data_IF_369808126311
#
_entry.id   IF_369808126311
#
_cell.length_a   1.000
_cell.length_b   1.000
_cell.length_c   1.000
_cell.angle_alpha   90.00
_cell.angle_beta   90.00
_cell.angle_gamma   90.00
#
_symmetry.space_group_name_H-M   'P 1'
#
loop_
_entity.id
_entity.type
_entity.pdbx_description
1 polymer ?
#
# COMPACT_ATOMS: atom_id res chain seq x y z
N UNK A 1 8.47 14.10 12.12
CA UNK A 1 9.27 15.37 13.01
C UNK A 1 8.61 16.99 13.25
N UNK A 2 7.98 17.16 12.28
CA UNK A 2 7.49 18.87 11.82
C UNK A 2 6.08 18.38 11.78
N UNK A 3 4.80 17.38 12.18
CA UNK A 3 3.98 16.76 12.89
C UNK A 3 3.68 17.26 13.92
N UNK A 4 4.77 16.50 14.59
CA UNK A 4 4.98 15.67 16.13
C UNK A 4 5.02 17.24 16.99
N UNK A 5 5.91 18.34 16.36
CA UNK A 5 5.89 19.26 16.64
C UNK A 5 5.44 20.35 16.49
N UNK A 6 4.02 20.31 16.22
CA UNK A 6 2.67 20.65 15.99
C UNK A 6 3.29 22.01 14.66
N UNK A 7 4.19 21.39 13.98
CA UNK A 7 4.86 22.76 12.81
C UNK A 7 4.19 22.88 11.57
N UNK A 8 3.74 21.34 11.22
CA UNK A 8 2.96 21.21 10.62
C UNK A 8 1.48 20.29 10.65
N UNK A 9 0.27 21.02 10.14
CA UNK A 9 -1.11 20.19 10.87
C UNK A 9 -1.28 18.66 9.85
N UNK A 10 -0.96 18.79 8.60
CA UNK A 10 -1.21 17.83 7.74
C UNK A 10 0.61 17.71 6.91
N UNK A 11 0.53 15.84 7.08
CA UNK A 11 1.63 15.46 6.00
C UNK A 11 1.25 14.08 5.83
N UNK A 12 2.40 13.69 4.38
CA UNK A 12 2.37 12.17 4.33
C UNK A 12 3.78 11.55 4.55
N UNK A 13 3.94 10.50 5.07
CA UNK A 13 5.44 9.57 5.42
C UNK A 13 5.19 8.22 5.23
N UNK A 14 5.81 7.14 5.25
CA UNK A 14 5.92 6.09 5.10
C UNK A 14 6.03 5.82 6.69
N UNK A 15 5.12 4.42 7.31
CA UNK A 15 4.86 4.20 8.67
C UNK A 15 6.07 3.88 9.29
N UNK A 16 6.88 3.04 8.44
CA UNK A 16 8.39 3.10 8.73
C UNK A 16 9.18 4.03 9.31
N UNK A 17 8.88 5.56 9.07
CA UNK A 17 9.50 6.38 9.23
C UNK A 17 9.08 7.30 10.70
N UNK A 18 7.28 7.46 10.96
CA UNK A 18 6.85 7.27 12.28
C UNK A 18 7.46 6.23 13.41
N UNK A 19 7.49 5.10 13.14
CA UNK A 19 8.01 4.25 13.97
C UNK A 19 9.44 4.44 14.31
N UNK A 20 10.30 5.09 13.77
CA UNK A 20 11.74 4.81 13.00
C UNK A 20 12.55 6.13 14.13
N UNK A 21 11.54 6.78 14.24
CA UNK A 21 11.75 8.73 14.90
C UNK A 21 10.91 8.49 16.18
N UNK A 22 9.91 7.23 16.46
CA UNK A 22 9.76 6.81 17.53
C UNK A 22 8.67 8.04 18.04
N UNK A 23 7.39 8.45 17.09
CA UNK A 23 7.10 9.47 17.18
C UNK A 23 5.37 9.32 16.57
N UNK A 24 5.63 7.92 16.76
CA UNK A 24 3.77 7.19 17.04
C UNK A 24 2.51 7.50 17.46
N UNK A 25 3.21 8.28 19.08
CA UNK A 25 2.14 8.14 19.87
C UNK A 25 1.95 10.11 19.56
N UNK A 26 3.02 10.71 18.51
CA UNK A 26 2.55 12.23 18.87
C UNK A 26 1.76 12.70 17.20
N UNK A 27 1.86 11.70 16.66
CA UNK A 27 0.90 11.87 15.67
C UNK A 27 -0.23 11.20 15.11
N UNK A 28 -1.21 11.46 14.56
CA UNK A 28 -2.33 10.74 14.02
C UNK A 28 -2.32 10.00 12.90
N UNK A 29 -2.67 8.80 12.87
CA UNK A 29 -2.44 7.90 11.32
C UNK A 29 -4.31 8.67 10.50
N UNK A 30 -4.18 9.34 9.85
CA UNK A 30 -5.53 9.75 9.34
C UNK A 30 -5.94 9.04 8.26
N UNK A 31 -5.02 7.91 7.36
CA UNK A 31 -5.64 7.00 6.44
C UNK A 31 -3.96 6.25 5.75
N UNK A 32 -4.58 5.02 5.24
CA UNK A 32 -3.31 4.71 4.57
C UNK A 32 -3.39 4.79 3.01
N UNK A 33 -2.98 5.31 1.84
CA UNK A 33 -2.70 5.81 0.85
C UNK A 33 -2.52 4.44 0.07
N UNK A 34 -1.73 3.11 0.59
CA UNK A 34 -1.46 2.23 0.05
C UNK A 34 -0.11 2.46 -0.95
N UNK A 35 0.50 3.59 -1.23
CA UNK A 35 1.61 3.50 -2.11
C UNK A 35 2.71 2.63 -1.09
N UNK A 36 3.81 2.19 -2.09
CA UNK A 36 5.27 1.87 -2.27
C UNK A 36 5.17 1.32 -0.73
N UNK A 37 4.33 0.00 -0.80
CA UNK A 37 4.54 -1.06 0.03
C UNK A 37 5.95 -1.39 0.47
N UNK A 38 6.42 -2.13 1.65
CA UNK A 38 7.66 -2.18 1.89
C UNK A 38 8.02 -2.67 3.30
N UNK A 39 8.75 -3.73 3.43
CA UNK A 39 9.06 -4.42 4.33
C UNK A 39 10.61 -4.05 4.90
N UNK A 40 10.31 -4.00 6.18
CA UNK A 40 11.60 -3.38 6.78
C UNK A 40 11.96 -5.01 7.00
N UNK A 41 13.21 -5.25 6.94
CA UNK A 41 13.55 -6.68 7.04
C UNK A 41 14.88 -6.86 7.54
N UNK A 42 15.35 -7.88 8.45
CA UNK A 42 16.71 -8.38 8.79
C UNK A 42 17.19 -9.34 7.45
N UNK A 43 18.14 -9.01 6.80
CA UNK A 43 18.66 -10.24 6.56
C UNK A 43 20.01 -10.30 6.19
N UNK A 44 20.34 -11.50 5.96
CA UNK A 44 21.97 -12.22 6.27
C UNK A 44 22.71 -12.53 4.65
N UNK A 45 23.71 -12.89 4.49
CA UNK A 45 24.44 -13.60 3.36
C UNK A 45 23.85 -14.56 3.53
N UNK A 46 23.37 -15.43 2.46
CA UNK A 46 22.88 -16.54 2.13
C UNK A 46 23.38 -17.91 2.87
N UNK A 47 24.56 -17.84 2.36
CA UNK A 47 25.84 -19.35 3.47
C UNK A 47 25.66 -19.10 4.77
N UNK A 48 25.69 -17.66 5.46
CA UNK A 48 25.66 -17.52 6.63
C UNK A 48 24.32 -18.43 7.86
N UNK A 49 24.64 -19.47 8.33
CA UNK A 49 23.56 -19.91 9.62
C UNK A 49 23.41 -19.19 10.23
N UNK A 50 21.93 -18.36 10.43
CA UNK A 50 21.48 -17.60 11.21
C UNK A 50 21.45 -17.55 12.78
N UNK A 51 20.92 -19.03 13.38
CA UNK A 51 21.21 -19.15 14.77
C UNK A 51 22.48 -19.04 15.25
N UNK A 52 23.22 -19.74 14.47
CA UNK A 52 24.65 -19.68 15.05
C UNK A 52 25.13 -18.21 14.78
N UNK A 53 24.94 -17.31 13.78
CA UNK A 53 24.96 -15.39 13.74
C UNK A 53 24.88 -15.27 15.29
N UNK A 54 23.59 -15.46 15.69
CA UNK A 54 22.98 -14.69 16.90
C UNK A 54 23.77 -15.10 18.49
N UNK A 55 24.45 -15.78 18.45
CA UNK A 55 25.06 -16.44 18.93
C UNK A 55 26.47 -15.86 19.32
N UNK A 56 26.75 -15.10 18.97
CA UNK A 56 27.87 -13.93 18.80
C UNK A 56 27.82 -12.32 18.71
N UNK A 57 28.59 -11.82 19.03
CA UNK A 57 28.57 -10.50 18.76
C UNK A 57 28.51 -10.38 17.55
N UNK A 58 27.50 -9.05 17.00
CA UNK A 58 27.24 -9.03 15.54
C UNK A 58 27.07 -7.20 15.56
N UNK A 59 27.68 -7.26 14.20
CA UNK A 59 27.33 -5.31 13.59
C UNK A 59 25.81 -5.29 12.47
N UNK A 60 25.23 -4.58 12.88
CA UNK A 60 23.69 -4.54 12.50
C UNK A 60 24.47 -3.32 10.81
N UNK A 61 23.75 -3.75 10.29
CA UNK A 61 24.05 -1.93 9.13
C UNK A 61 22.56 -1.77 8.83
N UNK A 62 22.61 -0.22 9.05
CA UNK A 62 20.96 -0.05 8.82
C UNK A 62 21.08 1.81 8.86
N UNK A 63 19.90 1.97 8.10
CA UNK A 63 19.24 3.70 8.03
C UNK A 63 18.54 3.86 8.90
N UNK A 64 17.94 2.38 9.99
CA UNK A 64 16.87 2.27 10.64
C UNK A 64 17.45 2.59 12.30
N UNK A 65 17.85 3.01 12.76
CA UNK A 65 18.28 2.66 14.20
C UNK A 65 17.74 2.48 15.06
N UNK A 66 16.09 3.12 15.29
CA UNK A 66 15.01 3.50 16.33
C UNK A 66 14.51 1.63 16.05
N UNK A 67 14.25 1.19 14.99
CA UNK A 67 13.23 0.03 14.79
C UNK A 67 14.31 -1.22 14.80
N UNK A 68 15.54 -0.75 14.60
CA UNK A 68 17.19 -1.43 14.72
C UNK A 68 17.00 -1.97 16.16
N UNK A 69 17.22 -0.90 17.30
CA UNK A 69 17.02 -1.01 18.01
C UNK A 69 16.46 -1.55 19.31
N UNK A 70 14.65 -1.53 18.94
CA UNK A 70 13.74 -1.82 18.96
C UNK A 70 13.73 -3.96 19.01
N UNK A 71 14.38 -4.11 17.56
CA UNK A 71 14.33 -5.48 17.01
C UNK A 71 15.88 -5.88 17.82
N UNK A 72 16.95 -5.15 18.21
CA UNK A 72 17.81 -6.17 19.20
C UNK A 72 17.26 -6.17 20.66
N UNK A 73 16.55 -5.28 21.60
CA UNK A 73 16.32 -5.45 22.56
C UNK A 73 15.15 -6.87 22.42
N UNK A 74 14.42 -6.89 21.66
CA UNK A 74 12.96 -7.96 21.44
C UNK A 74 13.48 -9.25 21.07
N UNK A 75 14.77 -9.27 20.16
CA UNK A 75 15.27 -10.69 20.21
C UNK A 75 16.63 -10.85 21.34
N UNK A 76 16.85 -9.70 21.36
CA UNK A 76 17.94 -10.06 23.08
C UNK A 76 18.98 -10.79 22.35
N UNK A 77 19.33 -9.98 21.02
CA UNK A 77 20.89 -9.95 20.11
C UNK A 77 21.76 -9.21 20.89
N UNK A 78 23.09 -9.82 20.77
CA UNK A 78 24.17 -9.26 21.28
C UNK A 78 24.81 -8.58 19.61
N UNK A 79 24.27 -7.15 19.64
CA UNK A 79 24.00 -6.34 18.36
C UNK A 79 24.66 -4.96 18.84
N UNK A 80 25.66 -4.58 17.95
CA UNK A 80 26.38 -3.00 17.81
C UNK A 80 25.21 -2.65 16.06
N UNK A 81 24.82 -1.49 16.36
CA UNK A 81 24.29 -0.78 14.97
C UNK A 81 24.95 0.24 14.82
N UNK A 82 25.50 -0.07 13.17
CA UNK A 82 26.16 0.37 12.42
C UNK A 82 25.46 1.49 11.29
N UNK A 83 25.71 2.92 11.73
CA UNK A 83 24.48 3.42 10.79
C UNK A 83 25.21 3.90 9.54
N UNK A 84 24.05 3.43 8.61
CA UNK A 84 24.08 3.52 7.10
C UNK A 84 23.66 4.67 6.03
N UNK A 85 23.73 5.08 5.33
CA UNK A 85 23.67 6.36 4.20
C UNK A 85 23.18 5.96 2.81
N UNK A 86 22.30 5.18 2.46
CA UNK A 86 22.06 4.16 1.54
C UNK A 86 22.30 3.30 1.55
N UNK A 87 22.78 2.33 0.35
CA UNK A 87 23.77 1.49 -0.46
C UNK A 87 23.97 0.46 1.19
N UNK A 88 23.43 0.39 1.84
CA UNK A 88 23.01 -0.28 3.20
C UNK A 88 23.94 -2.00 2.69
N UNK A 89 23.68 -3.03 1.64
CA UNK A 89 23.53 -4.39 1.36
C UNK A 89 24.91 -4.22 1.53
N UNK A 90 25.97 -3.15 0.62
CA UNK A 90 27.58 -3.48 0.65
C UNK A 90 28.16 -3.61 1.87
N UNK A 91 27.55 -3.41 2.94
CA UNK A 91 28.51 -3.32 3.94
C UNK A 91 28.16 -4.88 4.82
N UNK A 92 27.06 -5.82 4.00
CA UNK A 92 26.77 -7.05 4.74
C UNK A 92 27.63 -7.97 3.19
N UNK A 93 28.31 -8.70 3.41
CA UNK A 93 29.20 -9.61 2.98
C UNK A 93 29.39 -11.01 3.25
N UNK A 94 29.57 -12.04 2.20
CA UNK A 94 30.06 -13.08 2.70
C UNK A 94 31.60 -13.62 3.19
N UNK A 95 32.52 -12.27 3.41
CA UNK A 95 33.71 -12.32 3.17
C UNK A 95 34.16 -12.09 5.33
N UNK A 96 35.14 -12.68 5.38
CA UNK A 96 35.95 -12.14 6.88
C UNK A 96 36.14 -10.94 7.11
N UNK A 97 36.11 -9.85 5.79
CA UNK A 97 36.38 -8.16 5.98
C UNK A 97 35.14 -7.27 6.00
N UNK A 98 33.78 -7.98 6.25
CA UNK A 98 32.98 -7.65 6.24
C UNK A 98 32.29 -6.84 7.77
N UNK A 99 31.55 -5.76 7.29
CA UNK A 99 31.88 -4.86 8.07
C UNK A 99 30.50 -4.44 9.26
N UNK A 100 29.75 -5.94 8.65
CA UNK A 100 28.21 -5.74 9.20
C UNK A 100 27.84 -7.29 9.14
N UNK A 101 27.21 -7.85 9.66
CA UNK A 101 26.75 -9.42 9.70
C UNK A 101 25.18 -9.09 9.26
N UNK A 102 24.44 -8.01 9.43
CA UNK A 102 23.32 -8.33 9.39
C UNK A 102 22.83 -6.96 8.79
N UNK A 103 22.18 -6.94 7.91
CA UNK A 103 21.24 -5.90 7.07
C UNK A 103 19.79 -5.56 8.15
N UNK A 104 19.60 -4.33 8.31
CA UNK A 104 18.43 -3.82 8.53
C UNK A 104 18.35 -2.76 7.68
N UNK A 105 17.06 -3.31 6.42
CA UNK A 105 16.77 -2.47 5.42
C UNK A 105 15.45 -2.43 4.98
N UNK A 106 14.53 -1.27 3.80
CA UNK A 106 13.38 -1.71 3.72
C UNK A 106 13.29 -2.88 1.85
N UNK A 107 12.81 -3.34 2.18
CA UNK A 107 12.38 -3.48 0.65
C UNK A 107 11.07 -4.22 0.53
N UNK A 108 11.03 -4.06 -1.36
CA UNK A 108 9.20 -4.49 -1.70
C UNK A 108 9.40 -6.13 -2.18
N UNK A 109 10.15 -6.51 -3.30
CA UNK A 109 10.54 -7.36 -3.82
C UNK A 109 11.62 -8.42 -3.03
N UNK A 110 12.69 -7.68 -2.91
CA UNK A 110 13.42 -8.93 -2.15
C UNK A 110 15.10 -8.72 -3.03
N UNK A 111 14.34 -8.10 -4.39
CA UNK A 111 15.21 -7.95 -5.09
C UNK A 111 16.81 -7.84 -5.39
N UNK A 112 17.00 -6.28 -4.47
CA UNK A 112 18.33 -6.02 -4.12
C UNK A 112 19.08 -7.11 -3.43
N UNK A 113 18.20 -7.18 -2.32
CA UNK A 113 19.05 -8.59 -1.44
C UNK A 113 19.26 -9.86 -2.60
N UNK A 114 18.42 -10.29 -2.91
CA UNK A 114 18.78 -11.53 -3.53
C UNK A 114 20.05 -11.00 -4.42
N UNK A 115 20.10 -10.01 -5.31
CA UNK A 115 20.95 -9.57 -6.20
C UNK A 115 22.41 -9.19 -5.58
N UNK A 116 22.44 -9.36 -3.93
CA UNK A 116 23.67 -8.94 -3.11
C UNK A 116 23.75 -10.09 -2.39
N UNK A 117 23.06 -11.36 -2.33
CA UNK A 117 23.40 -12.93 -1.84
C UNK A 117 22.91 -13.13 -0.66
N UNK A 118 21.57 -12.12 -0.37
CA UNK A 118 21.68 -11.12 1.00
C UNK A 118 20.05 -12.54 1.20
N UNK A 119 19.73 -13.05 2.26
CA UNK A 119 18.63 -13.84 2.56
C UNK A 119 17.77 -12.86 4.03
N UNK A 120 16.39 -13.07 3.52
CA UNK A 120 15.57 -12.47 4.87
C UNK A 120 15.58 -13.56 5.71
N UNK A 121 15.64 -13.15 6.80
CA UNK A 121 15.64 -13.94 8.37
C UNK A 121 14.66 -13.52 8.88
N UNK A 122 14.55 -11.92 9.71
CA UNK A 122 12.88 -11.86 9.86
C UNK A 122 12.43 -10.64 8.91
N UNK A 123 11.16 -9.90 9.33
CA UNK A 123 10.64 -9.18 9.23
C UNK A 123 10.15 -8.20 10.27
N UNK A 124 10.66 -7.09 10.67
CA UNK A 124 10.18 -5.97 11.46
C UNK A 124 9.23 -5.29 11.70
N UNK A 125 8.56 -5.02 10.34
CA UNK A 125 7.09 -4.55 9.81
C UNK A 125 7.21 -4.11 8.68
N UNK A 126 5.66 -4.16 8.19
CA UNK A 126 5.40 -3.72 7.18
C UNK A 126 5.16 -2.21 7.09
N UNK A 127 5.27 -1.53 5.58
CA UNK A 127 4.87 -0.14 5.93
C UNK A 127 4.70 0.56 4.48
N UNK A 128 3.38 1.30 3.98
CA UNK A 128 3.16 2.07 3.34
C UNK A 128 2.98 3.31 3.53
N UNK A 129 2.56 4.40 2.20
CA UNK A 129 2.85 5.68 2.15
C UNK A 129 1.31 6.23 3.18
N UNK A 130 1.13 6.83 4.27
CA UNK A 130 0.31 7.17 4.90
C UNK A 130 0.57 8.75 5.01
N UNK A 131 -0.94 9.22 5.64
CA UNK A 131 -1.52 10.63 5.83
C UNK A 131 -1.69 10.70 7.48
N UNK A 132 -1.10 11.62 8.05
CA UNK A 132 -0.85 12.24 8.86
C UNK A 132 -1.23 13.06 9.46
N UNK A 133 -1.59 13.88 10.69
CA UNK A 133 -2.27 14.53 11.53
C UNK A 133 -1.04 15.13 12.65
N UNK A 134 -1.23 16.39 12.76
CA UNK A 134 -0.43 16.45 14.37
C UNK A 134 -2.00 16.66 15.37
N UNK A 135 -1.74 16.30 16.32
CA UNK A 135 -2.84 15.95 17.68
C UNK A 135 -2.88 17.52 17.68
N UNK A 136 -2.46 18.47 18.03
CA UNK A 136 -2.91 19.52 17.84
C UNK A 136 -4.45 20.10 16.81
N UNK A 137 -3.83 19.44 15.46
CA UNK A 137 -4.67 20.32 14.02
C UNK A 137 -6.21 19.54 14.08
N UNK A 138 -5.77 17.89 14.89
CA UNK A 138 -6.68 16.85 15.11
C UNK A 138 -8.12 17.90 16.24
N UNK A 139 -7.52 18.05 17.35
CA UNK A 139 -7.90 18.79 18.89
C UNK A 139 -9.25 20.03 18.11
N UNK A 140 -8.63 20.97 17.54
CA UNK A 140 -9.59 22.14 16.36
C UNK A 140 -10.16 21.71 15.90
N UNK A 141 -11.52 21.62 15.93
CA UNK A 141 -12.46 21.74 14.60
C UNK A 141 -12.59 22.07 14.05
N UNK A 142 -12.15 22.89 13.72
CA UNK A 142 -12.22 23.93 11.73
C UNK A 142 -11.01 22.85 11.03
N UNK A 143 -10.09 22.70 11.64
CA UNK A 143 -8.89 22.34 10.94
C UNK A 143 -9.20 20.83 10.71
N UNK A 144 -9.53 19.83 12.22
CA UNK A 144 -9.95 18.61 12.08
C UNK A 144 -11.26 18.74 10.82
N UNK A 145 -12.40 19.27 10.27
CA UNK A 145 -13.17 19.36 9.74
C UNK A 145 -12.28 19.38 7.80
N UNK A 146 -11.28 19.98 7.95
CA UNK A 146 -10.61 20.46 6.46
C UNK A 146 -9.63 18.86 6.13
N UNK A 147 -9.24 18.46 7.57
CA UNK A 147 -8.30 17.25 7.61
C UNK A 147 -9.13 16.28 6.75
N UNK A 148 -10.46 15.90 7.22
CA UNK A 148 -11.20 15.05 7.11
C UNK A 148 -12.19 15.16 5.86
N UNK A 149 -12.46 16.13 5.08
CA UNK A 149 -12.67 16.53 3.78
C UNK A 149 -11.39 15.76 2.73
N UNK A 150 -10.33 16.55 3.13
CA UNK A 150 -8.85 15.90 2.48
C UNK A 150 -9.04 14.51 2.56
N UNK A 151 -9.34 13.98 3.44
CA UNK A 151 -9.18 12.45 3.65
C UNK A 151 -10.16 12.00 2.97
N UNK A 152 -11.25 12.28 3.05
CA UNK A 152 -12.76 11.85 1.77
C UNK A 152 -12.38 12.29 0.28
N UNK A 153 -11.73 12.84 -0.08
CA UNK A 153 -11.59 13.28 -1.48
C UNK A 153 -9.98 12.12 -1.77
N UNK A 154 -9.59 11.88 -1.05
CA UNK A 154 -8.35 11.15 -1.49
C UNK A 154 -8.54 9.51 -1.55
N UNK A 155 -9.60 9.02 -0.22
CA UNK A 155 -10.52 7.94 -0.56
C UNK A 155 -11.38 7.68 -2.29
N UNK A 156 -11.90 8.55 -2.31
CA UNK A 156 -12.89 8.89 -3.37
C UNK A 156 -11.56 8.45 -4.79
N UNK A 157 -10.34 9.25 -4.98
CA UNK A 157 -9.50 8.94 -5.51
C UNK A 157 -9.02 7.53 -5.68
N UNK A 158 -8.73 6.88 -4.47
CA UNK A 158 -8.35 5.88 -4.57
C UNK A 158 -9.65 4.61 -5.05
N UNK A 159 -10.47 5.21 -4.42
CA UNK A 159 -11.43 3.49 -5.02
C UNK A 159 -12.02 3.73 -6.30
N UNK A 160 -11.81 5.06 -6.79
CA UNK A 160 -11.66 4.93 -8.36
C UNK A 160 -10.84 4.51 -9.42
N UNK A 161 -9.42 4.18 -8.62
CA UNK A 161 -8.36 3.42 -9.33
C UNK A 161 -8.55 1.82 -9.73
N UNK A 162 -9.09 1.24 -8.72
CA UNK A 162 -9.61 -0.26 -9.28
C UNK A 162 -11.29 -0.21 -9.97
N UNK A 163 -11.50 0.70 -9.76
CA UNK A 163 -12.82 0.08 -10.97
C UNK A 163 -13.23 1.34 -12.10
N UNK A 164 -13.71 1.03 -12.81
CA UNK A 164 -14.43 1.25 -13.84
C UNK A 164 -15.99 1.57 -14.75
N UNK A 165 -16.33 2.13 -14.96
CA UNK A 165 -17.78 2.35 -15.61
C UNK A 165 -17.96 1.16 -16.56
N UNK A 166 -18.73 0.23 -16.89
CA UNK A 166 -19.35 -0.18 -18.32
C UNK A 166 -20.28 0.32 -18.66
N UNK A 167 -20.82 0.84 -20.06
CA UNK A 167 -21.66 1.16 -20.67
C UNK A 167 -22.04 -0.21 -21.53
N UNK A 168 -23.11 -0.48 -21.76
CA UNK A 168 -23.55 -1.39 -22.90
C UNK A 168 -25.36 -0.94 -22.87
N UNK A 169 -25.39 -1.62 -24.59
CA UNK A 169 -26.61 -1.75 -25.20
C UNK A 169 -27.14 -3.35 -24.82
N UNK A 170 -28.19 -3.11 -24.88
CA UNK A 170 -28.90 -4.50 -24.60
C UNK A 170 -30.34 -4.57 -25.55
N UNK A 171 -30.82 -5.87 -26.04
CA UNK A 171 -32.28 -5.73 -26.77
C UNK A 171 -33.33 -5.84 -26.02
N UNK A 172 -34.35 -5.59 -26.09
CA UNK A 172 -35.58 -5.87 -25.37
C UNK A 172 -35.64 -7.62 -24.26
N UNK A 173 -35.36 -8.33 -25.08
CA UNK A 173 -35.47 -10.18 -25.27
C UNK A 173 -34.53 -11.06 -24.31
N UNK A 174 -33.15 -9.34 -24.25
CA UNK A 174 -32.27 -10.04 -23.52
C UNK A 174 -31.55 -9.17 -22.08
N UNK A 175 -33.00 -8.50 -22.31
CA UNK A 175 -32.94 -7.33 -21.11
C UNK A 175 -32.91 -7.99 -19.57
N UNK A 176 -34.14 -9.06 -19.36
CA UNK A 176 -33.76 -9.84 -18.08
C UNK A 176 -32.96 -10.48 -17.84
N UNK A 177 -32.08 -11.31 -18.60
CA UNK A 177 -30.94 -12.04 -18.50
C UNK A 177 -29.62 -11.47 -18.40
N UNK A 178 -29.74 -10.10 -19.18
CA UNK A 178 -28.24 -9.59 -18.65
C UNK A 178 -28.32 -8.73 -17.62
N UNK A 179 -29.57 -8.16 -17.39
CA UNK A 179 -29.63 -7.82 -15.64
C UNK A 179 -29.46 -8.59 -14.74
N UNK A 180 -29.71 -9.81 -14.84
CA UNK A 180 -29.92 -10.73 -13.46
C UNK A 180 -28.36 -11.61 -13.31
N UNK A 181 -27.72 -10.98 -14.29
CA UNK A 181 -25.96 -11.79 -14.88
C UNK A 181 -25.22 -10.94 -14.59
N UNK A 182 -25.57 -9.78 -14.72
CA UNK A 182 -24.02 -8.82 -14.48
C UNK A 182 -24.04 -7.83 -12.72
N UNK A 183 -22.62 -8.18 -12.43
CA UNK A 183 -22.21 -7.33 -10.78
C UNK A 183 -22.64 -6.01 -11.39
N UNK A 184 -23.12 -4.88 -10.53
CA UNK A 184 -23.12 -4.03 -9.85
C UNK A 184 -22.80 -3.80 -8.40
N UNK A 185 -22.15 -2.18 -8.60
CA UNK A 185 -22.22 -2.06 -7.31
C UNK A 185 -23.44 -1.94 -6.04
N UNK A 186 -24.42 -1.78 -6.37
CA UNK A 186 -25.82 -1.55 -5.98
C UNK A 186 -27.04 -2.19 -7.11
N UNK A 187 -26.93 -0.92 -8.16
CA UNK A 187 -28.28 -2.02 -9.10
C UNK A 187 -27.50 -1.12 -10.21
N UNK A 188 -27.86 -1.84 -11.44
CA UNK A 188 -27.27 -0.73 -12.86
C UNK A 188 -28.29 0.14 -13.05
N UNK A 189 -27.87 1.11 -13.70
CA UNK A 189 -28.82 2.70 -14.36
C UNK A 189 -28.99 1.97 -15.80
N UNK A 190 -30.33 2.09 -15.48
CA UNK A 190 -30.86 1.66 -16.95
C UNK A 190 -31.40 2.59 -17.82
N UNK A 191 -31.26 2.60 -18.71
CA UNK A 191 -31.94 3.50 -19.37
C UNK A 191 -33.05 3.34 -20.84
N UNK A 192 -33.94 3.61 -21.54
CA UNK A 192 -34.55 2.94 -23.11
C UNK A 192 -33.60 3.64 -24.11
N UNK A 193 -33.71 3.35 -24.77
CA UNK A 193 -32.72 3.23 -26.00
C UNK A 193 -33.96 4.14 -26.54
N UNK A 194 -33.60 4.98 -27.52
CA UNK A 194 -34.28 5.83 -28.55
C UNK A 194 -34.95 4.61 -30.13
N UNK A 195 -36.30 5.11 -29.76
CA UNK A 195 -37.38 4.03 -31.01
C UNK A 195 -37.55 2.46 -29.80
N UNK A 196 -37.51 2.71 -28.48
CA UNK A 196 -37.90 1.59 -27.84
C UNK A 196 -37.05 0.26 -28.30
N UNK A 197 -35.59 -0.21 -28.81
CA UNK A 197 -35.35 -1.07 -29.65
C UNK A 197 -34.34 -1.70 -28.16
N UNK A 198 -34.19 -1.22 -27.16
CA UNK A 198 -33.89 -2.02 -25.99
C UNK A 198 -33.08 -1.01 -25.53
N UNK A 199 -32.44 -1.58 -24.23
CA UNK A 199 -31.98 -0.69 -22.78
C UNK A 199 -30.36 -0.31 -23.17
N UNK A 200 -30.18 1.14 -22.72
CA UNK A 200 -28.31 0.88 -22.42
C UNK A 200 -28.08 0.88 -20.85
N UNK A 201 -27.08 0.14 -20.35
CA UNK A 201 -27.16 -0.36 -19.44
C UNK A 201 -25.51 0.21 -18.76
N UNK A 202 -25.36 0.50 -17.48
CA UNK A 202 -24.29 1.37 -16.61
C UNK A 202 -24.24 0.79 -15.84
N UNK A 203 -22.93 0.18 -15.13
CA UNK A 203 -22.59 -0.42 -14.34
C UNK A 203 -21.52 0.32 -13.71
N UNK A 204 -21.04 -0.09 -12.45
CA UNK A 204 -19.60 -0.13 -12.10
C UNK A 204 -18.61 -1.38 -11.23
N UNK A 205 -17.91 -1.62 -11.89
CA UNK A 205 -17.22 -2.96 -11.60
C UNK A 205 -15.52 -2.82 -11.42
N UNK A 206 -15.07 -3.80 -11.00
CA UNK A 206 -13.94 -3.64 -9.98
C UNK A 206 -12.70 -4.19 -11.63
N UNK A 207 -11.75 -3.06 -12.11
CA UNK A 207 -10.85 -3.46 -13.37
C UNK A 207 -10.60 -4.74 -13.69
N UNK A 208 -10.16 -5.67 -12.65
CA UNK A 208 -9.49 -6.73 -12.48
C UNK A 208 -10.51 -7.96 -12.88
N UNK A 209 -11.72 -7.28 -12.86
CA UNK A 209 -12.92 -8.72 -12.91
C UNK A 209 -13.49 -8.02 -14.58
N UNK A 210 -12.82 -7.02 -15.30
CA UNK A 210 -13.23 -6.61 -16.83
C UNK A 210 -13.13 -7.36 -17.55
N UNK A 211 -11.55 -8.43 -17.71
CA UNK A 211 -11.44 -9.25 -18.59
C UNK A 211 -12.57 -10.79 -18.83
N UNK A 212 -13.22 -11.21 -17.54
CA UNK A 212 -13.73 -12.13 -17.37
C UNK A 212 -15.41 -11.58 -17.55
N UNK A 213 -15.30 -11.00 -17.19
CA UNK A 213 -16.86 -9.95 -17.29
C UNK A 213 -17.07 -10.11 -18.80
N UNK A 214 -16.22 -9.04 -19.67
CA UNK A 214 -16.73 -9.03 -21.19
C UNK A 214 -17.12 -10.00 -22.02
N UNK A 215 -16.51 -11.23 -22.10
CA UNK A 215 -17.12 -12.18 -22.87
C UNK A 215 -18.47 -12.59 -21.99
N UNK A 216 -19.12 -13.00 -20.82
CA UNK A 216 -20.10 -13.04 -20.21
C UNK A 216 -21.14 -11.84 -20.56
N UNK A 217 -20.88 -10.71 -21.08
CA UNK A 217 -21.70 -9.63 -21.35
C UNK A 217 -21.96 -9.72 -22.62
N UNK A 218 -21.03 -10.21 -23.92
CA UNK A 218 -21.29 -10.33 -25.26
C UNK A 218 -22.47 -11.75 -25.12
N UNK A 219 -22.28 -13.09 -24.10
CA UNK A 219 -22.94 -13.84 -24.21
C UNK A 219 -24.16 -13.70 -24.08
N UNK A 220 -24.55 -13.01 -22.57
CA UNK A 220 -26.12 -12.45 -21.94
C UNK A 220 -26.16 -11.50 -23.33
N UNK A 221 -26.00 -10.98 -24.54
CA UNK A 221 -26.39 -10.13 -25.82
C UNK A 221 -26.41 -8.72 -25.79
N UNK A 222 -25.29 -8.37 -24.50
CA UNK A 222 -24.85 -6.70 -24.73
C UNK A 222 -23.74 -6.55 -26.10
N UNK A 223 -24.39 -5.86 -26.77
CA UNK A 223 -23.51 -4.79 -27.41
C UNK A 223 -23.21 -3.52 -26.88
N UNK A 224 -22.17 -2.62 -27.99
CA UNK A 224 -21.52 -1.60 -28.06
C UNK A 224 -21.24 -1.00 -26.27
N UNK A 225 -20.00 -2.09 -26.21
CA UNK A 225 -19.42 -2.29 -24.72
C UNK A 225 -18.46 -0.94 -24.82
N UNK A 226 -18.74 -0.10 -23.76
CA UNK A 226 -17.95 0.68 -23.38
C UNK A 226 -17.26 0.89 -22.02
N UNK A 227 -15.67 1.23 -21.81
CA UNK A 227 -15.12 1.52 -20.46
C UNK A 227 -14.76 2.81 -20.47
N UNK A 228 -14.99 3.27 -19.22
CA UNK A 228 -14.83 4.46 -19.27
C UNK A 228 -14.18 4.76 -17.61
N UNK A 229 -12.47 5.13 -17.52
CA UNK A 229 -11.91 5.04 -15.78
C UNK A 229 -12.96 6.19 -15.51
N UNK A 230 -12.59 6.07 -14.05
CA UNK A 230 -13.50 6.77 -12.80
C UNK A 230 -12.28 7.57 -12.26
N UNK A 231 -12.80 9.19 -12.18
CA UNK A 231 -11.78 9.80 -11.51
C UNK A 231 -11.75 10.31 -10.19
N UNK A 232 -13.12 9.93 -9.56
CA UNK A 232 -13.59 9.82 -8.08
C UNK A 232 -14.75 8.79 -7.93
N UNK A 233 -14.79 8.22 -6.81
CA UNK A 233 -15.93 7.38 -6.41
C UNK A 233 -16.07 7.60 -4.97
N UNK A 234 -17.56 8.27 -5.00
CA UNK A 234 -17.60 8.47 -3.69
C UNK A 234 -19.21 7.70 -3.09
N UNK A 235 -19.15 6.21 -2.31
CA UNK A 235 -20.46 5.26 -2.32
C UNK A 235 -21.05 5.87 -1.34
#
# INVERSE_FOLDING_TARGET
MLLANNKADVGFSGKDWVYENGVEDQVEEIMDLGFDGVRIVAAVPETVDYEELLKKPVTIATEYQGLSKKWVDEKKVNGTIFRTWGTSEGFVQDTPDSIAQILIDNTSTGSSLKANRLKIVDTLMTSSTRMYASKEAMANPEKRQKIMELKMLFEAVLDARDKVMLEMNVANEKFDALVKGIPAMRSPTVSPLFGNNGYAVKIAVTKSEVPVLLPKLKELGATDILEYQLRKVMP
#
